data_IF_327569329193
#
_entry.id   IF_327569329193
#
_cell.length_a   1.000
_cell.length_b   1.000
_cell.length_c   1.000
_cell.angle_alpha   90.00
_cell.angle_beta   90.00
_cell.angle_gamma   90.00
#
_symmetry.space_group_name_H-M   'P 1'
#
loop_
_entity.id
_entity.type
_entity.pdbx_description
1 polymer ?
#
# COMPACT_ATOMS: atom_id res chain seq x y z
N UNK A 1 21.05 -54.31 -17.25
CA UNK A 1 20.41 -54.50 -15.64
C UNK A 1 20.66 -53.07 -14.82
N UNK A 2 21.31 -53.03 -14.00
CA UNK A 2 21.38 -51.37 -13.50
C UNK A 2 21.46 -50.40 -14.03
N UNK A 3 21.63 -50.04 -15.30
CA UNK A 3 21.10 -48.33 -15.68
C UNK A 3 19.37 -48.23 -16.28
N UNK A 4 19.26 -49.24 -16.64
CA UNK A 4 17.97 -49.06 -17.00
C UNK A 4 17.23 -48.78 -15.39
N UNK A 5 17.71 -49.38 -14.03
CA UNK A 5 16.94 -49.54 -12.72
C UNK A 5 17.70 -47.65 -11.86
N UNK A 6 18.26 -47.44 -12.84
CA UNK A 6 18.46 -46.20 -11.93
C UNK A 6 17.86 -44.58 -13.20
N UNK A 7 17.83 -45.22 -14.49
CA UNK A 7 16.80 -44.36 -15.42
C UNK A 7 15.20 -44.33 -14.35
N UNK A 8 15.44 -45.93 -14.02
CA UNK A 8 13.53 -45.62 -13.49
C UNK A 8 13.47 -44.78 -11.85
N UNK A 9 14.61 -45.18 -11.17
CA UNK A 9 14.77 -43.98 -10.02
C UNK A 9 14.41 -42.40 -10.57
N UNK A 10 15.54 -42.27 -11.47
CA UNK A 10 15.52 -41.09 -11.65
C UNK A 10 13.88 -40.16 -11.86
N UNK A 11 13.34 -41.40 -12.78
CA UNK A 11 12.01 -41.12 -13.09
C UNK A 11 10.95 -40.81 -12.24
N UNK A 12 10.83 -42.10 -11.09
CA UNK A 12 9.94 -42.15 -10.00
C UNK A 12 10.26 -40.71 -9.49
N UNK A 13 11.71 -40.22 -9.13
CA UNK A 13 12.09 -38.69 -8.36
C UNK A 13 11.58 -38.03 -8.58
N UNK A 14 11.82 -37.45 -10.22
CA UNK A 14 10.90 -36.41 -10.84
C UNK A 14 9.46 -36.32 -11.00
N UNK A 15 8.67 -37.35 -10.25
CA UNK A 15 7.06 -37.13 -10.65
C UNK A 15 6.63 -36.19 -9.31
N UNK A 16 7.17 -35.89 -8.14
CA UNK A 16 7.01 -35.70 -7.14
C UNK A 16 7.26 -34.07 -7.18
N UNK A 17 6.15 -33.48 -7.74
CA UNK A 17 5.85 -31.75 -8.04
C UNK A 17 4.56 -31.63 -7.46
N UNK A 18 4.27 -31.47 -6.17
CA UNK A 18 3.72 -30.74 -5.88
C UNK A 18 2.72 -29.40 -6.59
N UNK A 19 1.90 -30.16 -6.93
CA UNK A 19 0.51 -29.15 -7.78
C UNK A 19 0.19 -28.05 -6.92
N UNK A 20 0.72 -26.95 -7.14
CA UNK A 20 0.49 -25.18 -6.67
C UNK A 20 -0.97 -25.51 -6.90
N UNK A 21 -1.92 -25.49 -6.10
CA UNK A 21 -3.34 -25.14 -6.58
C UNK A 21 -3.77 -23.83 -5.98
N UNK A 22 -4.09 -22.41 -7.35
CA UNK A 22 -4.18 -21.24 -7.10
C UNK A 22 -5.75 -21.31 -6.60
N UNK A 23 -6.13 -20.54 -5.65
CA UNK A 23 -7.59 -20.66 -5.03
C UNK A 23 -8.24 -19.37 -6.08
N UNK A 24 -9.16 -20.20 -6.62
CA UNK A 24 -10.46 -19.83 -7.25
C UNK A 24 -11.24 -18.05 -6.58
N UNK A 25 -10.96 -18.69 -5.62
CA UNK A 25 -11.35 -17.17 -4.49
C UNK A 25 -11.06 -16.12 -4.55
N UNK A 26 -9.64 -16.34 -4.70
CA UNK A 26 -8.51 -15.13 -4.59
C UNK A 26 -8.73 -13.73 -6.13
N UNK A 27 -9.69 -13.40 -6.28
CA UNK A 27 -9.30 -12.06 -7.51
C UNK A 27 -9.16 -10.93 -7.19
N UNK A 28 -7.48 -11.00 -6.84
CA UNK A 28 -7.43 -9.36 -6.93
C UNK A 28 -7.33 -8.59 -7.85
N UNK A 29 -7.97 -7.43 -7.17
CA UNK A 29 -8.37 -6.36 -8.31
C UNK A 29 -7.26 -5.25 -7.46
N UNK A 30 -6.84 -4.72 -8.42
CA UNK A 30 -5.79 -3.42 -8.30
C UNK A 30 -6.45 -2.24 -7.92
N UNK A 31 -6.34 -1.06 -7.66
CA UNK A 31 -7.49 0.21 -7.19
C UNK A 31 -7.00 0.67 -8.46
N UNK A 32 -7.83 1.38 -9.00
CA UNK A 32 -7.51 1.89 -10.30
C UNK A 32 -7.51 3.62 -9.31
N UNK A 33 -6.40 4.33 -9.28
CA UNK A 33 -6.23 5.83 -8.49
C UNK A 33 -7.46 6.74 -8.97
N UNK A 34 -8.12 6.82 -10.43
CA UNK A 34 -8.68 7.60 -11.10
C UNK A 34 -10.29 7.85 -10.52
N UNK A 35 -10.59 6.27 -10.75
CA UNK A 35 -12.16 6.08 -10.45
C UNK A 35 -12.63 5.55 -8.82
N UNK A 36 -11.46 5.06 -8.17
CA UNK A 36 -12.01 3.79 -6.96
C UNK A 36 -11.39 4.84 -5.65
N UNK A 37 -10.54 6.05 -6.10
CA UNK A 37 -10.29 6.99 -4.89
C UNK A 37 -11.12 7.87 -4.86
N UNK A 38 -11.68 8.33 -3.48
CA UNK A 38 -12.46 9.99 -3.32
C UNK A 38 -11.67 11.17 -3.50
N UNK A 39 -11.42 11.65 -5.02
CA UNK A 39 -10.48 12.58 -4.52
C UNK A 39 -10.94 13.97 -3.62
N UNK A 40 -12.43 14.10 -3.57
CA UNK A 40 -13.41 15.13 -2.80
C UNK A 40 -12.75 15.04 -1.21
N UNK A 41 -12.57 13.66 -1.21
CA UNK A 41 -12.52 13.59 0.33
C UNK A 41 -11.18 14.00 0.78
N UNK A 42 -10.02 13.88 0.09
CA UNK A 42 -8.48 15.14 0.19
C UNK A 42 -8.59 16.03 1.22
N UNK A 43 -10.00 17.02 1.06
CA UNK A 43 -10.21 18.31 1.66
C UNK A 43 -10.53 17.68 2.75
N UNK A 44 -10.42 19.19 3.83
CA UNK A 44 -9.84 20.23 3.53
C UNK A 44 -8.38 20.67 3.87
N UNK A 45 -8.14 21.21 2.54
CA UNK A 45 -6.61 21.63 2.64
C UNK A 45 -5.93 23.03 3.51
N UNK A 46 -5.01 22.44 4.33
CA UNK A 46 -4.26 23.60 5.11
C UNK A 46 -3.24 23.76 5.23
N UNK A 47 -2.82 25.47 4.85
CA UNK A 47 -0.95 25.62 5.12
C UNK A 47 -1.20 26.56 6.31
N UNK A 48 -0.31 25.63 7.63
CA UNK A 48 -0.13 26.01 8.91
C UNK A 48 -2.06 26.37 9.11
N UNK A 49 -1.73 27.39 9.79
CA UNK A 49 -3.18 27.25 10.44
C UNK A 49 -4.04 28.15 9.36
N UNK A 50 -4.01 28.29 8.37
CA UNK A 50 -4.86 29.17 6.70
C UNK A 50 -5.12 27.95 6.11
N UNK A 51 -6.88 28.00 5.93
CA UNK A 51 -7.62 26.85 5.41
C UNK A 51 -7.47 27.43 3.58
N UNK A 52 -6.83 27.02 3.36
CA UNK A 52 -6.76 26.83 1.40
C UNK A 52 -7.83 26.61 0.69
N UNK A 53 -8.61 25.55 1.17
CA UNK A 53 -9.60 24.63 0.36
C UNK A 53 -10.56 24.28 1.60
N UNK A 54 -11.68 24.27 1.49
CA UNK A 54 -12.85 23.55 2.43
C UNK A 54 -13.33 22.22 2.05
N UNK A 55 -13.63 21.27 3.21
CA UNK A 55 -13.57 19.75 2.95
C UNK A 55 -15.00 19.51 3.70
N UNK A 56 -15.68 18.00 3.15
CA UNK A 56 -16.87 17.98 4.18
C UNK A 56 -16.59 16.78 5.25
N UNK A 57 -15.29 16.47 5.35
CA UNK A 57 -14.64 15.47 6.60
C UNK A 57 -13.79 16.82 7.60
N UNK A 58 -13.36 16.59 8.81
CA UNK A 58 -12.60 17.03 9.79
C UNK A 58 -11.49 17.55 9.47
N UNK A 59 -10.67 18.87 9.60
CA UNK A 59 -9.32 18.65 9.59
C UNK A 59 -8.70 19.08 10.90
N UNK A 60 -7.31 17.96 10.85
CA UNK A 60 -6.88 18.53 11.89
C UNK A 60 -6.41 19.62 12.67
N UNK A 61 -6.14 19.84 13.68
CA UNK A 61 -4.85 20.95 13.99
C UNK A 61 -3.24 20.93 13.65
N UNK A 62 -3.17 21.67 12.46
CA UNK A 62 -1.87 22.39 11.69
C UNK A 62 -1.31 23.19 12.57
N UNK A 63 -0.04 23.05 12.92
CA UNK A 63 1.24 24.15 13.33
C UNK A 63 0.68 24.85 12.79
N UNK A 64 0.56 26.41 13.30
CA UNK A 64 0.42 28.13 13.42
C UNK A 64 0.91 28.37 12.13
N UNK A 65 2.45 28.43 12.14
CA UNK A 65 3.45 28.81 11.35
C UNK A 65 3.59 28.05 9.67
N UNK A 66 3.50 28.23 8.69
CA UNK A 66 3.57 27.22 7.33
C UNK A 66 4.68 27.02 7.18
N UNK A 67 5.50 28.09 7.50
CA UNK A 67 6.77 27.33 7.46
C UNK A 67 7.67 26.83 8.39
N UNK A 68 8.20 25.68 8.29
CA UNK A 68 9.15 24.53 9.32
C UNK A 68 10.48 24.63 8.63
N UNK A 69 11.59 24.40 9.71
CA UNK A 69 12.68 23.75 9.43
C UNK A 69 12.71 22.39 9.92
N UNK A 70 13.32 21.42 8.96
CA UNK A 70 13.12 20.38 8.98
C UNK A 70 14.87 19.99 8.55
N UNK A 71 14.84 18.90 9.64
CA UNK A 71 16.30 18.42 9.51
C UNK A 71 17.23 17.78 8.42
N UNK A 72 18.27 18.00 7.70
CA UNK A 72 18.40 17.12 6.46
C UNK A 72 20.03 16.34 6.72
N UNK A 73 19.58 15.82 6.28
CA UNK A 73 21.31 14.57 6.40
C UNK A 73 22.68 15.33 6.90
N UNK A 74 23.56 15.23 6.90
CA UNK A 74 25.10 15.79 7.55
C UNK A 74 25.72 16.00 6.20
N UNK A 75 26.57 17.67 6.76
CA UNK A 75 26.60 17.70 7.62
C UNK A 75 25.30 19.37 8.28
N UNK A 76 24.77 18.62 8.84
CA UNK A 76 23.73 19.56 9.81
C UNK A 76 23.20 20.46 8.78
N UNK A 77 22.54 19.86 7.68
CA UNK A 77 21.49 20.70 6.96
C UNK A 77 20.06 20.79 7.54
N UNK A 78 19.95 22.39 6.98
CA UNK A 78 18.16 22.25 7.60
C UNK A 78 18.02 22.50 6.26
N UNK A 79 16.94 22.42 5.82
CA UNK A 79 15.76 22.55 4.24
C UNK A 79 14.08 23.21 5.04
N UNK A 80 13.81 23.94 4.36
CA UNK A 80 12.63 24.39 4.47
C UNK A 80 11.82 23.75 4.39
N UNK A 81 10.98 23.24 5.22
CA UNK A 81 9.58 22.49 5.06
C UNK A 81 8.12 23.49 4.76
N UNK A 82 7.17 22.72 4.59
CA UNK A 82 6.02 23.36 4.76
C UNK A 82 4.73 22.49 5.50
N UNK A 83 3.98 22.72 6.45
CA UNK A 83 3.03 22.46 7.02
C UNK A 83 2.00 22.55 6.33
N UNK A 84 1.57 21.15 5.81
CA UNK A 84 0.29 20.44 4.94
C UNK A 84 -0.76 20.01 5.79
N UNK A 85 -1.74 20.13 5.76
CA UNK A 85 -2.93 19.57 6.52
C UNK A 85 -4.13 19.26 5.23
N UNK A 86 -3.94 17.61 5.25
CA UNK A 86 -5.13 17.17 4.35
C UNK A 86 -5.19 15.90 4.36
N UNK A 87 -6.63 14.85 3.94
CA UNK A 87 -6.48 13.99 4.10
C UNK A 87 -5.85 12.75 3.30
N UNK A 88 -4.41 12.51 3.59
CA UNK A 88 -3.56 11.74 2.52
C UNK A 88 -4.42 10.63 2.87
N UNK A 89 -4.11 9.65 1.45
CA UNK A 89 -4.06 8.25 1.17
C UNK A 89 -2.63 8.11 1.33
N UNK A 90 -1.87 7.77 2.75
CA UNK A 90 -0.78 7.82 2.81
C UNK A 90 -0.28 5.71 2.53
N UNK A 91 -1.61 5.44 3.31
CA UNK A 91 -1.66 3.70 3.26
C UNK A 91 -2.83 3.37 2.59
N UNK A 92 -2.81 2.35 1.42
CA UNK A 92 -3.42 1.33 0.90
C UNK A 92 -3.13 0.15 2.14
N UNK A 93 -4.27 -0.21 2.41
CA UNK A 93 -4.56 -1.65 2.90
C UNK A 93 -5.41 -2.56 1.64
N UNK A 94 -5.02 -3.57 1.17
CA UNK A 94 -5.28 -4.48 0.29
C UNK A 94 -6.26 -5.67 1.19
N UNK A 95 -7.12 -5.78 0.86
CA UNK A 95 -7.83 -7.30 1.81
C UNK A 95 -8.63 -7.90 0.52
N UNK A 96 -8.18 -9.35 0.44
CA UNK A 96 -8.95 -9.95 -0.26
C UNK A 96 -9.48 -11.00 0.71
N UNK A 97 -11.01 -10.86 0.78
CA UNK A 97 -11.79 -11.81 1.27
C UNK A 97 -11.86 -13.27 0.58
N UNK A 98 -12.18 -14.41 1.55
CA UNK A 98 -11.87 -15.47 0.94
C UNK A 98 -13.14 -15.72 1.24
N UNK A 99 -13.86 -15.95 0.36
CA UNK A 99 -15.46 -16.63 0.70
C UNK A 99 -15.28 -18.16 1.08
N UNK A 100 -15.45 -18.44 2.31
CA UNK A 100 -15.31 -19.48 2.68
C UNK A 100 -15.11 -19.69 4.49
N UNK A 101 -14.85 -19.03 4.79
CA UNK A 101 -14.45 -18.71 6.48
C UNK A 101 -15.42 -17.39 7.02
N UNK A 102 -16.92 -18.15 6.72
CA UNK A 102 -18.01 -17.75 7.66
C UNK A 102 -17.66 -18.46 8.46
N UNK A 103 -17.69 -18.09 9.92
CA UNK A 103 -18.30 -18.53 11.45
C UNK A 103 -19.48 -18.32 11.90
#
# INVERSE_FOLDING_TARGET
>A
MKRSLWLLMLFLLAGHVPAASADSACEGRFVNPITDICWSCIFPLSLGSIKVSQGKVPDTANPSMPIQICPAPPPLFRRIGLAIGYWEPMALTDVTPITGMHG
#
